data_IF_054482223482
#
_entry.id   IF_054482223482
#
_cell.length_a   1.000
_cell.length_b   1.000
_cell.length_c   1.000
_cell.angle_alpha   90.00
_cell.angle_beta   90.00
_cell.angle_gamma   90.00
#
_symmetry.space_group_name_H-M   'P 1'
#
loop_
_entity.id
_entity.type
_entity.pdbx_description
1 polymer ?
#
# COMPACT_ATOMS: atom_id res chain seq x y z
N UNK A 1 9.25 1.35 -7.34
CA UNK A 1 8.69 2.28 -6.25
C UNK A 1 7.92 1.13 -5.06
N UNK A 2 8.04 1.61 -3.69
CA UNK A 2 6.65 0.74 -2.83
C UNK A 2 6.59 1.50 -2.06
N UNK A 3 5.52 1.60 -1.81
CA UNK A 3 4.99 2.29 -0.32
C UNK A 3 4.10 1.67 0.79
N UNK A 4 3.26 2.08 1.53
CA UNK A 4 3.06 1.58 2.51
C UNK A 4 1.47 2.27 2.75
N UNK A 5 0.08 1.98 3.03
CA UNK A 5 -0.87 1.82 2.95
C UNK A 5 -1.75 1.39 4.09
N UNK A 6 -2.13 2.07 4.88
CA UNK A 6 -3.15 1.25 6.03
C UNK A 6 -4.27 0.47 5.29
N UNK A 7 -4.41 -0.68 6.58
CA UNK A 7 -5.78 -1.80 5.32
C UNK A 7 -6.68 -0.93 5.65
N UNK A 8 -7.12 0.00 6.60
CA UNK A 8 -8.44 0.71 6.85
C UNK A 8 -8.82 1.66 5.42
N UNK A 9 -7.64 2.52 5.12
CA UNK A 9 -7.67 3.71 4.36
C UNK A 9 -7.99 2.80 2.41
N UNK A 10 -8.96 2.61 2.71
CA UNK A 10 -9.38 1.88 0.32
C UNK A 10 -9.52 2.89 0.07
N UNK A 11 -9.58 4.15 0.34
CA UNK A 11 -9.91 5.20 -0.83
C UNK A 11 -7.88 5.28 -1.07
N UNK A 12 -7.27 5.39 -0.44
CA UNK A 12 -6.02 5.56 -1.00
C UNK A 12 -5.35 4.10 -1.53
N UNK A 13 -5.83 3.41 -1.49
CA UNK A 13 -6.04 1.81 -1.68
C UNK A 13 -6.37 1.61 -3.49
N UNK A 14 -7.74 2.51 -3.65
CA UNK A 14 -8.14 2.50 -4.45
C UNK A 14 -7.58 3.48 -5.63
N UNK A 15 -7.29 4.18 -5.26
CA UNK A 15 -6.07 5.58 -5.69
C UNK A 15 -5.08 5.18 -6.25
N UNK A 16 -4.02 4.17 -5.37
CA UNK A 16 -2.81 3.93 -6.11
C UNK A 16 -3.03 2.69 -7.32
N UNK A 17 -4.07 1.91 -7.26
CA UNK A 17 -4.36 1.00 -7.91
C UNK A 17 -4.60 1.38 -9.33
N UNK A 18 -5.67 2.83 -9.09
CA UNK A 18 -5.44 3.70 -10.15
C UNK A 18 -4.30 3.82 -11.10
N UNK A 19 -2.99 4.19 -10.56
CA UNK A 19 -1.84 4.63 -10.56
C UNK A 19 -1.26 3.20 -11.04
N UNK A 20 -1.72 2.07 -11.12
CA UNK A 20 -0.91 0.80 -11.25
C UNK A 20 0.09 0.43 -10.48
N UNK A 21 -0.14 0.72 -9.36
CA UNK A 21 0.13 0.29 -7.99
C UNK A 21 -0.86 -1.46 -7.79
N UNK A 22 0.31 -2.39 -7.34
CA UNK A 22 -0.71 -3.63 -6.77
C UNK A 22 0.49 -4.17 -5.72
N UNK A 23 -0.52 -4.85 -5.08
CA UNK A 23 0.06 -5.35 -3.55
C UNK A 23 0.62 -6.35 -3.83
N UNK A 24 1.73 -6.21 -3.29
CA UNK A 24 3.04 -6.58 -2.61
C UNK A 24 3.32 -7.60 -1.66
N UNK A 25 2.41 -7.01 -0.85
CA UNK A 25 2.81 -7.75 0.66
C UNK A 25 1.42 -7.34 1.61
N UNK A 26 1.94 -7.73 3.00
CA UNK A 26 0.93 -7.26 4.17
C UNK A 26 2.21 -7.16 5.21
N UNK A 27 2.14 -6.06 5.75
CA UNK A 27 2.84 -5.95 7.27
C UNK A 27 1.95 -6.22 8.18
N UNK A 28 2.20 -6.84 9.25
CA UNK A 28 0.98 -7.39 10.29
C UNK A 28 1.87 -6.15 11.45
N UNK A 29 0.20 -5.60 11.84
CA UNK A 29 0.76 -4.67 13.39
C UNK A 29 1.91 -3.60 12.86
N UNK A 30 1.85 -2.82 11.75
CA UNK A 30 2.88 -1.87 11.82
C UNK A 30 2.56 -0.42 12.28
N UNK A 31 1.34 -0.09 12.54
CA UNK A 31 0.61 1.09 13.71
C UNK A 31 0.67 0.42 14.80
N UNK A 32 1.46 0.87 15.47
CA UNK A 32 1.37 0.12 16.53
C UNK A 32 0.36 0.41 17.74
N UNK A 33 -0.05 1.89 17.33
CA UNK A 33 -1.51 2.63 18.52
C UNK A 33 -2.72 1.73 18.12
N UNK A 34 -3.01 0.98 16.71
CA UNK A 34 -4.77 0.62 16.10
C UNK A 34 -4.10 -1.02 16.27
N UNK A 35 -2.95 -1.49 16.42
CA UNK A 35 -2.28 -2.66 15.96
C UNK A 35 -3.16 -3.15 14.48
N UNK A 36 -2.77 -1.86 13.68
CA UNK A 36 -3.20 -2.13 12.08
C UNK A 36 -2.35 -2.46 10.92
N UNK A 37 -2.56 -3.42 10.06
CA UNK A 37 -1.88 -3.64 9.05
C UNK A 37 -1.67 -3.10 8.02
N UNK A 38 -0.43 -3.18 7.64
CA UNK A 38 0.10 -1.91 6.70
C UNK A 38 -0.11 -2.88 5.00
N UNK A 39 -0.43 -2.48 4.09
CA UNK A 39 0.00 -2.69 2.84
C UNK A 39 0.63 -2.42 1.90
N UNK A 40 1.32 -3.38 1.54
CA UNK A 40 2.66 -2.34 0.80
C UNK A 40 2.22 -2.71 -0.80
N UNK A 41 2.11 -1.65 -1.27
CA UNK A 41 2.35 -1.95 -2.50
C UNK A 41 3.18 -1.60 -3.59
N UNK A 42 3.38 -1.61 -4.66
CA UNK A 42 4.54 -2.17 -5.47
C UNK A 42 4.35 -1.05 -7.17
N UNK A 43 4.92 -0.25 -7.64
CA UNK A 43 4.80 -0.40 -9.14
C UNK A 43 6.05 -0.07 -9.61
N UNK A 44 6.18 -0.64 -11.04
CA UNK A 44 7.67 -0.95 -11.47
C UNK A 44 7.67 0.40 -12.46
N UNK A 45 8.11 1.83 -12.08
CA UNK A 45 7.85 3.25 -12.92
C UNK A 45 9.09 2.94 -13.42
N UNK A 46 8.87 2.28 -15.31
CA UNK A 46 10.43 2.82 -16.09
C UNK A 46 10.62 4.50 -16.24
N UNK A 47 11.69 4.51 -16.14
CA UNK A 47 12.03 6.09 -16.66
C UNK A 47 12.37 5.87 -17.68
N UNK A 48 11.90 6.39 -19.12
CA UNK A 48 12.31 6.52 -20.39
C UNK A 48 13.19 7.49 -20.33
#
# INVERSE_FOLDING_TARGET
MTLEVRASNVVAQNLYRKYGFKMAGIRKEYYSNNKEDAIIMWNDIKEV
#
